data_IF_540622559790
#
_entry.id   IF_540622559790
#
_cell.length_a   1.000
_cell.length_b   1.000
_cell.length_c   1.000
_cell.angle_alpha   90.00
_cell.angle_beta   90.00
_cell.angle_gamma   90.00
#
_symmetry.space_group_name_H-M   'P 1'
#
loop_
_entity.id
_entity.type
_entity.pdbx_description
1 polymer ?
#
# COMPACT_ATOMS: atom_id res chain seq x y z
N UNK A 1 -25.72 21.90 -44.26
CA UNK A 1 -25.72 19.97 -45.15
C UNK A 1 -26.34 19.97 -43.37
N UNK A 2 -27.08 18.80 -43.47
CA UNK A 2 -28.19 17.89 -42.46
C UNK A 2 -27.33 17.32 -41.73
N UNK A 3 -25.84 17.64 -40.53
CA UNK A 3 -25.17 17.25 -39.84
C UNK A 3 -25.94 17.34 -38.16
N UNK A 4 -27.08 17.03 -38.33
CA UNK A 4 -27.66 17.01 -37.02
C UNK A 4 -29.12 15.79 -37.18
N UNK A 5 -29.24 14.83 -36.18
CA UNK A 5 -30.09 13.83 -36.74
C UNK A 5 -31.60 14.74 -35.76
N UNK A 6 -32.41 14.07 -36.32
CA UNK A 6 -33.95 14.42 -36.02
C UNK A 6 -34.30 13.25 -35.17
N UNK A 7 -34.23 13.39 -33.73
CA UNK A 7 -34.22 12.80 -32.31
C UNK A 7 -35.85 12.59 -31.96
N UNK A 8 -36.30 11.70 -31.66
CA UNK A 8 -37.57 10.94 -30.72
C UNK A 8 -37.70 12.02 -29.43
N UNK A 9 -36.39 11.56 -28.97
CA UNK A 9 -36.63 11.99 -27.44
C UNK A 9 -34.80 12.93 -27.59
N UNK A 10 -34.84 13.67 -26.91
CA UNK A 10 -33.60 14.46 -25.89
C UNK A 10 -32.55 13.28 -26.10
N UNK A 11 -32.90 12.53 -24.43
CA UNK A 11 -32.17 11.14 -24.67
C UNK A 11 -31.41 10.84 -25.64
N UNK A 12 -32.15 10.13 -26.60
CA UNK A 12 -31.20 9.91 -28.07
C UNK A 12 -30.72 10.39 -28.47
N UNK A 13 -31.37 12.30 -28.47
CA UNK A 13 -30.18 13.30 -29.46
C UNK A 13 -28.85 13.27 -28.34
N UNK A 14 -28.87 13.18 -27.29
CA UNK A 14 -27.35 13.26 -26.54
C UNK A 14 -26.52 12.19 -26.69
N UNK A 15 -27.62 11.32 -26.55
CA UNK A 15 -26.73 9.76 -27.80
C UNK A 15 -25.94 9.95 -28.82
N UNK A 16 -27.07 9.96 -30.15
CA UNK A 16 -26.57 10.33 -31.48
C UNK A 16 -25.23 11.47 -31.59
N UNK A 17 -25.41 12.86 -30.85
CA UNK A 17 -24.13 13.53 -30.84
C UNK A 17 -23.10 12.88 -29.90
N UNK A 18 -22.92 11.98 -29.08
CA UNK A 18 -21.65 12.17 -28.47
C UNK A 18 -20.98 10.88 -29.36
N UNK A 19 -22.16 10.01 -30.00
CA UNK A 19 -21.86 9.37 -31.49
C UNK A 19 -21.10 9.91 -32.45
N UNK A 20 -21.50 10.82 -32.99
CA UNK A 20 -21.27 11.90 -33.97
C UNK A 20 -20.09 12.44 -33.75
N UNK A 21 -19.64 12.78 -32.31
CA UNK A 21 -18.43 13.29 -31.91
C UNK A 21 -17.93 12.35 -32.10
N UNK A 22 -17.62 11.00 -31.71
CA UNK A 22 -16.62 10.31 -31.73
C UNK A 22 -16.54 9.45 -33.14
N UNK A 23 -17.30 9.71 -34.02
CA UNK A 23 -16.99 8.91 -35.24
C UNK A 23 -17.29 10.18 -36.78
N UNK A 24 -16.83 11.29 -36.49
CA UNK A 24 -16.18 12.69 -36.68
C UNK A 24 -17.51 13.42 -37.89
N UNK A 25 -18.93 13.64 -37.12
CA UNK A 25 -20.10 14.07 -37.51
C UNK A 25 -20.77 13.99 -38.72
N UNK A 26 -20.87 12.40 -39.14
CA UNK A 26 -21.83 11.99 -40.39
C UNK A 26 -22.48 12.94 -40.92
N UNK A 27 -22.82 12.81 -42.20
CA UNK A 27 -23.99 13.75 -43.09
C UNK A 27 -25.27 12.88 -42.52
N UNK A 28 -25.60 13.12 -42.25
CA UNK A 28 -27.44 12.31 -41.93
C UNK A 28 -28.41 12.27 -43.09
N UNK A 29 -29.09 11.22 -43.83
CA UNK A 29 -30.26 11.35 -45.02
C UNK A 29 -31.14 12.22 -44.68
N UNK A 30 -32.13 12.03 -43.41
CA UNK A 30 -33.24 12.54 -42.58
C UNK A 30 -32.45 13.69 -41.60
N UNK A 31 -31.67 14.24 -41.75
CA UNK A 31 -30.95 15.08 -40.80
C UNK A 31 -31.35 16.98 -41.25
N UNK A 32 -31.12 17.62 -40.44
CA UNK A 32 -31.45 18.81 -40.78
C UNK A 32 -30.42 20.17 -40.53
N UNK A 33 -30.28 20.78 -40.87
CA UNK A 33 -29.31 21.68 -41.70
C UNK A 33 -29.04 22.58 -39.88
N UNK A 34 -27.75 23.39 -39.71
CA UNK A 34 -27.72 24.04 -38.44
C UNK A 34 -28.79 25.10 -38.62
N UNK A 35 -28.81 25.48 -39.48
CA UNK A 35 -29.89 27.47 -39.78
C UNK A 35 -31.39 26.39 -39.48
N UNK A 36 -31.53 25.24 -39.90
CA UNK A 36 -33.22 25.14 -39.90
C UNK A 36 -33.05 24.55 -37.95
N UNK A 37 -32.38 23.57 -37.73
CA UNK A 37 -31.99 23.54 -36.04
C UNK A 37 -32.23 24.44 -35.21
N UNK A 38 -31.42 25.81 -35.70
CA UNK A 38 -31.46 27.30 -35.19
C UNK A 38 -33.19 27.53 -35.04
N UNK A 39 -33.45 28.00 -35.98
CA UNK A 39 -34.78 28.22 -36.26
C UNK A 39 -35.96 27.87 -35.89
N UNK A 40 -36.10 26.43 -35.45
CA UNK A 40 -36.47 25.49 -34.82
C UNK A 40 -36.77 25.16 -33.10
N UNK A 41 -35.25 25.90 -32.91
CA UNK A 41 -35.15 25.78 -31.18
C UNK A 41 -35.89 26.36 -30.58
N UNK A 42 -36.38 25.77 -29.72
CA UNK A 42 -36.65 26.56 -28.22
C UNK A 42 -35.38 26.61 -27.27
N UNK A 43 -34.90 28.07 -27.45
CA UNK A 43 -34.10 28.32 -26.56
C UNK A 43 -33.66 28.31 -24.87
N UNK A 44 -35.15 28.51 -24.88
CA UNK A 44 -35.24 27.95 -23.06
C UNK A 44 -35.40 26.43 -22.74
N UNK A 45 -35.28 25.81 -23.37
CA UNK A 45 -35.38 24.34 -23.74
C UNK A 45 -33.75 23.68 -23.55
N UNK A 46 -33.22 25.01 -24.82
CA UNK A 46 -31.59 24.01 -25.13
C UNK A 46 -30.34 24.21 -23.98
N UNK A 47 -30.27 25.54 -23.08
CA UNK A 47 -29.82 25.78 -21.86
C UNK A 47 -29.17 24.29 -20.62
N UNK A 48 -30.19 24.00 -20.30
CA UNK A 48 -30.77 22.31 -19.56
C UNK A 48 -30.00 21.22 -20.93
N UNK A 49 -30.10 21.03 -21.93
CA UNK A 49 -29.47 20.19 -22.43
C UNK A 49 -27.75 20.57 -22.81
N UNK A 50 -27.84 21.55 -23.07
CA UNK A 50 -26.19 21.80 -23.28
C UNK A 50 -25.35 21.42 -22.13
N UNK A 51 -26.08 21.96 -20.97
CA UNK A 51 -25.69 21.49 -19.57
C UNK A 51 -25.06 20.27 -19.38
N UNK A 52 -26.22 19.12 -19.90
CA UNK A 52 -26.37 17.48 -19.83
C UNK A 52 -24.99 17.05 -20.80
N UNK A 53 -25.07 17.83 -21.75
CA UNK A 53 -24.24 16.77 -23.19
C UNK A 53 -22.49 17.43 -22.82
N UNK A 54 -22.65 19.12 -22.27
CA UNK A 54 -21.31 18.79 -21.61
C UNK A 54 -21.11 17.85 -20.61
N UNK A 55 -21.99 18.01 -19.49
CA UNK A 55 -21.36 17.03 -18.40
C UNK A 55 -21.35 15.39 -19.11
N UNK A 56 -21.73 14.63 -19.98
CA UNK A 56 -21.81 13.23 -20.63
C UNK A 56 -20.18 13.66 -21.31
N UNK A 57 -19.72 14.85 -21.95
CA UNK A 57 -18.59 14.84 -22.81
C UNK A 57 -17.73 14.48 -21.55
N UNK A 58 -17.56 15.74 -20.63
CA UNK A 58 -16.26 16.02 -19.69
C UNK A 58 -16.49 14.44 -18.78
N UNK A 59 -17.50 13.96 -18.17
CA UNK A 59 -17.23 12.74 -17.67
C UNK A 59 -16.56 11.37 -18.51
N UNK A 60 -17.31 11.21 -19.87
CA UNK A 60 -16.08 10.46 -20.86
C UNK A 60 -14.91 10.53 -20.87
N UNK A 61 -14.31 12.02 -20.91
CA UNK A 61 -13.00 12.44 -21.01
C UNK A 61 -12.61 11.98 -19.79
N UNK A 62 -12.72 12.25 -18.61
CA UNK A 62 -12.35 12.27 -17.38
C UNK A 62 -12.32 10.52 -17.26
N UNK A 63 -13.57 9.56 -17.63
CA UNK A 63 -13.45 8.38 -17.51
C UNK A 63 -11.86 7.93 -18.25
N UNK A 64 -11.87 7.94 -19.41
CA UNK A 64 -11.06 7.55 -20.71
C UNK A 64 -9.10 8.12 -20.32
N UNK A 65 -9.00 8.90 -19.68
CA UNK A 65 -8.32 9.77 -18.90
C UNK A 65 -7.53 8.90 -17.94
N UNK A 66 -8.34 8.67 -17.28
CA UNK A 66 -8.48 7.25 -15.91
C UNK A 66 -7.91 6.24 -16.45
N UNK A 67 -8.54 5.13 -17.73
CA UNK A 67 -8.83 4.15 -18.36
C UNK A 67 -7.19 4.06 -18.86
N UNK A 68 -6.92 5.01 -19.48
CA UNK A 68 -5.05 5.49 -20.16
C UNK A 68 -4.16 5.43 -19.08
N UNK A 69 -4.67 5.99 -17.76
CA UNK A 69 -3.65 6.06 -16.97
C UNK A 69 -2.94 7.63 -17.35
N UNK A 70 -3.17 8.89 -17.97
CA UNK A 70 -2.67 10.01 -18.48
C UNK A 70 -2.59 10.68 -17.04
N UNK A 71 -1.83 11.93 -16.99
CA UNK A 71 -1.92 12.84 -16.21
C UNK A 71 -3.23 13.56 -15.66
N UNK A 72 -3.56 12.86 -14.62
CA UNK A 72 -5.08 13.28 -14.12
C UNK A 72 -5.20 14.66 -13.48
N UNK A 73 -3.49 15.24 -12.82
CA UNK A 73 -3.30 16.37 -12.06
C UNK A 73 -3.33 17.84 -13.89
N UNK A 74 -2.73 17.00 -14.85
CA UNK A 74 -3.06 18.17 -15.95
C UNK A 74 -4.47 18.44 -16.45
N UNK A 75 -5.44 17.30 -16.34
CA UNK A 75 -6.43 17.07 -16.67
C UNK A 75 -7.59 17.81 -15.63
N UNK A 76 -7.40 17.85 -14.54
CA UNK A 76 -8.16 18.33 -13.77
C UNK A 76 -7.62 20.00 -13.60
N UNK A 77 -6.53 20.76 -14.02
CA UNK A 77 -6.16 21.72 -13.71
C UNK A 77 -6.99 22.27 -14.99
N UNK A 78 -6.93 21.49 -16.41
CA UNK A 78 -7.41 22.28 -17.56
C UNK A 78 -8.91 22.26 -17.13
N UNK A 79 -9.55 21.93 -16.54
CA UNK A 79 -10.63 21.98 -15.98
C UNK A 79 -11.25 23.43 -14.46
N UNK A 80 -10.97 24.63 -15.24
CA UNK A 80 -10.64 25.98 -14.63
C UNK A 80 -12.27 26.19 -13.95
N UNK A 81 -13.32 25.54 -13.98
CA UNK A 81 -14.31 25.90 -13.59
C UNK A 81 -14.84 24.89 -12.53
N UNK A 82 -14.07 23.54 -12.61
CA UNK A 82 -14.46 22.69 -11.42
C UNK A 82 -15.18 21.61 -12.40
N UNK A 83 -15.53 20.54 -11.94
CA UNK A 83 -16.82 19.82 -11.72
C UNK A 83 -18.13 20.01 -12.17
N UNK A 84 -19.24 19.43 -12.28
CA UNK A 84 -20.44 19.71 -12.14
C UNK A 84 -20.65 18.54 -10.75
N UNK A 85 -21.70 18.95 -10.19
CA UNK A 85 -22.44 17.84 -9.22
C UNK A 85 -22.61 16.99 -9.38
N UNK A 86 -23.41 16.44 -10.84
CA UNK A 86 -23.84 15.42 -11.91
C UNK A 86 -22.77 14.67 -11.80
N UNK A 87 -21.51 15.17 -12.56
CA UNK A 87 -20.58 14.12 -12.96
C UNK A 87 -19.63 13.97 -11.73
N UNK A 88 -19.40 14.97 -10.29
CA UNK A 88 -19.16 14.14 -9.12
C UNK A 88 -20.20 12.82 -8.71
N UNK A 89 -21.22 12.84 -8.74
CA UNK A 89 -22.38 11.76 -8.20
C UNK A 89 -22.20 10.61 -9.57
N UNK A 90 -21.98 10.87 -11.05
CA UNK A 90 -21.91 9.72 -11.39
C UNK A 90 -20.38 8.92 -11.27
N UNK A 91 -18.99 9.98 -11.26
CA UNK A 91 -18.19 9.37 -10.92
C UNK A 91 -17.99 8.47 -9.22
N UNK A 92 -18.68 8.89 -8.15
CA UNK A 92 -18.96 8.25 -7.16
C UNK A 92 -19.86 7.20 -7.50
N UNK A 93 -20.71 6.70 -8.44
CA UNK A 93 -21.28 5.72 -7.98
C UNK A 93 -20.78 4.62 -9.15
N UNK A 94 -19.98 4.76 -10.01
CA UNK A 94 -18.83 4.36 -10.62
C UNK A 94 -17.82 3.48 -10.01
N UNK A 95 -17.50 4.39 -8.86
CA UNK A 95 -16.05 4.01 -8.08
C UNK A 95 -17.08 3.14 -6.82
N UNK A 96 -18.45 2.87 -6.73
CA UNK A 96 -18.94 2.37 -5.53
C UNK A 96 -19.16 0.67 -6.49
N UNK A 97 -19.46 0.88 -7.91
CA UNK A 97 -19.56 -0.46 -7.91
C UNK A 97 -18.13 -1.02 -8.82
N UNK A 98 -17.10 -0.61 -8.19
CA UNK A 98 -15.87 -1.13 -8.33
C UNK A 98 -15.20 -1.91 -7.60
N UNK A 99 -14.88 -3.18 -8.31
CA UNK A 99 -13.94 -4.25 -7.00
C UNK A 99 -12.90 -3.95 -6.57
N UNK A 100 -12.57 -4.02 -5.47
CA UNK A 100 -10.94 -3.87 -4.77
C UNK A 100 -10.31 -5.33 -4.89
N UNK A 101 -10.99 -6.40 -5.44
CA UNK A 101 -10.41 -7.09 -5.31
C UNK A 101 -9.97 -7.70 -7.07
N UNK A 102 -10.23 -7.07 -7.92
CA UNK A 102 -9.70 -7.27 -9.44
C UNK A 102 -8.82 -5.78 -9.61
N UNK A 103 -7.61 -5.96 -10.41
CA UNK A 103 -6.43 -5.03 -10.47
C UNK A 103 -6.64 -4.12 -11.41
N UNK A 104 -7.86 -4.02 -12.20
CA UNK A 104 -8.44 -3.38 -13.29
C UNK A 104 -9.15 -2.45 -12.90
N UNK A 105 -9.86 -2.88 -11.74
CA UNK A 105 -11.16 -1.76 -11.15
C UNK A 105 -10.58 -1.35 -10.21
N UNK A 106 -9.83 -1.93 -9.55
CA UNK A 106 -9.02 -1.29 -8.40
C UNK A 106 -8.47 0.07 -9.19
N UNK A 107 -7.46 -0.63 -9.96
CA UNK A 107 -6.86 0.86 -10.14
C UNK A 107 -7.20 1.95 -10.48
N UNK A 108 -8.91 1.83 -11.69
CA UNK A 108 -10.14 2.61 -11.94
C UNK A 108 -10.89 3.39 -11.12
N UNK A 109 -10.58 2.82 -9.59
CA UNK A 109 -11.34 3.07 -8.23
C UNK A 109 -10.89 4.24 -7.67
N UNK A 110 -9.46 3.73 -7.45
CA UNK A 110 -8.34 4.81 -6.57
C UNK A 110 -8.04 6.22 -7.69
N UNK A 111 -8.25 5.89 -8.63
CA UNK A 111 -7.82 7.04 -9.82
C UNK A 111 -9.51 7.75 -9.86
N UNK A 112 -10.22 7.43 -9.58
CA UNK A 112 -11.74 7.98 -9.74
C UNK A 112 -12.26 8.69 -8.40
N UNK A 113 -11.07 8.19 -7.26
CA UNK A 113 -11.20 8.84 -5.74
C UNK A 113 -9.93 9.98 -6.14
N UNK A 114 -9.05 9.65 -6.81
CA UNK A 114 -7.91 10.44 -7.05
C UNK A 114 -8.37 12.09 -8.13
N UNK A 115 -9.18 12.20 -8.35
CA UNK A 115 -9.55 13.08 -9.34
C UNK A 115 -10.51 13.61 -8.62
N UNK A 116 -11.56 13.16 -7.42
CA UNK A 116 -12.62 13.96 -6.68
C UNK A 116 -12.06 14.33 -5.56
N UNK A 117 -10.57 13.92 -5.15
CA UNK A 117 -10.19 14.74 -4.29
C UNK A 117 -9.37 15.43 -4.95
N UNK A 118 -8.89 15.69 -5.85
CA UNK A 118 -8.64 17.16 -6.32
C UNK A 118 -9.80 18.55 -6.38
N UNK A 119 -11.24 18.34 -6.40
CA UNK A 119 -11.94 19.06 -6.06
C UNK A 119 -12.25 19.02 -4.61
N UNK A 120 -12.50 18.02 -3.83
CA UNK A 120 -12.04 17.96 -2.17
C UNK A 120 -11.79 16.81 -1.69
N UNK A 121 -10.82 17.14 -0.81
CA UNK A 121 -9.75 16.73 -0.33
C UNK A 121 -10.27 15.13 0.55
N UNK A 122 -11.24 15.37 0.89
CA UNK A 122 -11.94 13.77 1.79
C UNK A 122 -12.07 13.01 1.06
N UNK A 123 -11.91 13.00 -0.31
CA UNK A 123 -11.54 11.46 -1.33
C UNK A 123 -10.38 11.39 -1.60
N UNK A 124 -9.38 12.22 -0.80
CA UNK A 124 -8.02 11.36 -0.85
C UNK A 124 -8.26 9.79 0.12
N UNK A 125 -8.99 10.43 1.22
CA UNK A 125 -8.63 9.42 2.61
C UNK A 125 -9.98 8.04 1.69
N UNK A 126 -10.29 8.55 0.43
CA UNK A 126 -11.38 6.93 0.39
C UNK A 126 -10.28 6.04 -0.60
N UNK A 127 -9.26 7.31 -1.67
CA UNK A 127 -8.68 6.80 -2.33
C UNK A 127 -7.45 5.61 -1.63
N UNK A 128 -7.01 6.19 -0.23
CA UNK A 128 -6.54 5.43 0.28
C UNK A 128 -7.30 4.06 1.38
N UNK A 129 -8.27 4.65 1.68
CA UNK A 129 -8.82 3.64 1.76
C UNK A 129 -9.19 2.55 1.09
N UNK A 130 -9.58 2.91 -0.25
CA UNK A 130 -9.69 1.61 -1.17
C UNK A 130 -8.41 0.51 -1.09
N UNK A 131 -7.23 1.70 -1.19
CA UNK A 131 -5.76 0.94 -1.16
C UNK A 131 -5.46 -0.35 0.25
N UNK A 132 -6.36 0.20 1.07
CA UNK A 132 -6.09 -0.79 2.75
C UNK A 132 -6.72 -1.73 2.08
N UNK A 133 -7.99 -1.35 1.64
CA UNK A 133 -9.09 -2.08 1.23
C UNK A 133 -8.56 -3.60 0.48
N UNK A 134 -8.01 -2.92 -0.30
CA UNK A 134 -7.51 -4.02 -1.85
C UNK A 134 -6.78 -5.13 -0.81
N UNK A 135 -5.59 -4.82 0.18
CA UNK A 135 -4.32 -5.17 -0.03
C UNK A 135 -5.30 -6.40 1.36
N UNK A 136 -6.22 -5.67 2.27
CA UNK A 136 -7.02 -6.39 2.95
C UNK A 136 -7.79 -7.54 2.80
N UNK A 137 -8.33 -7.12 1.63
CA UNK A 137 -9.35 -8.24 0.96
C UNK A 137 -8.35 -9.33 0.21
N UNK A 138 -6.62 -9.25 -0.23
CA UNK A 138 -6.17 -10.51 -0.91
C UNK A 138 -5.75 -11.35 0.55
N UNK A 139 -5.64 -10.71 1.50
CA UNK A 139 -4.96 -11.34 2.74
C UNK A 139 -6.42 -11.90 3.79
N UNK A 140 -7.64 -11.52 3.88
CA UNK A 140 -8.55 -11.89 5.05
C UNK A 140 -9.25 -13.54 4.81
N UNK A 141 -8.52 -14.24 3.70
CA UNK A 141 -8.68 -15.88 4.55
C UNK A 141 -7.65 -16.60 5.56
N UNK A 142 -6.74 -15.07 5.97
CA UNK A 142 -5.87 -14.92 6.97
C UNK A 142 -5.93 -14.56 8.41
N UNK A 143 -6.82 -13.30 8.14
CA UNK A 143 -7.54 -12.90 9.46
C UNK A 143 -8.47 -13.56 10.75
N UNK A 144 -8.46 -15.22 10.17
CA UNK A 144 -9.71 -15.56 11.17
C UNK A 144 -9.04 -15.91 12.74
N UNK A 145 -9.67 -15.97 13.49
CA UNK A 145 -9.41 -16.36 15.13
C UNK A 145 -9.10 -17.53 15.39
N UNK A 146 -8.29 -18.19 15.51
CA UNK A 146 -8.28 -19.78 15.72
C UNK A 146 -8.67 -20.22 17.67
N UNK A 147 -9.74 -20.99 17.74
CA UNK A 147 -10.46 -20.53 19.39
C UNK A 147 -9.53 -22.37 19.65
N UNK A 148 -8.57 -23.41 18.68
CA UNK A 148 -8.41 -24.07 18.67
C UNK A 148 -6.72 -24.06 19.14
N UNK A 149 -6.13 -22.39 19.14
CA UNK A 149 -4.92 -22.32 19.32
C UNK A 149 -4.27 -22.37 20.28
N UNK A 150 -3.50 -23.42 20.78
CA UNK A 150 -2.90 -23.47 22.11
C UNK A 150 -0.77 -23.22 22.07
N UNK A 151 -1.07 -22.74 23.62
CA UNK A 151 0.63 -22.62 23.47
C UNK A 151 1.50 -23.86 23.49
N UNK A 152 2.36 -24.15 22.90
CA UNK A 152 3.06 -25.20 23.10
C UNK A 152 4.62 -25.38 23.37
N UNK A 153 5.04 -23.90 24.00
CA UNK A 153 6.15 -23.50 24.54
C UNK A 153 5.68 -22.66 25.81
N UNK A 154 7.04 -22.38 26.96
CA UNK A 154 6.64 -21.93 27.81
C UNK A 154 7.22 -20.69 27.41
N UNK A 155 8.35 -20.23 26.83
CA UNK A 155 8.55 -19.27 26.30
C UNK A 155 9.53 -19.34 24.82
N UNK A 156 9.52 -17.88 23.71
CA UNK A 156 9.95 -18.35 22.37
C UNK A 156 10.54 -16.42 22.91
N UNK A 157 11.78 -16.34 22.27
CA UNK A 157 12.54 -15.18 21.54
C UNK A 157 13.19 -15.07 20.74
N UNK A 158 12.91 -13.94 19.79
CA UNK A 158 13.10 -14.19 17.96
C UNK A 158 14.21 -12.54 18.42
N UNK A 159 15.45 -12.83 18.11
CA UNK A 159 16.17 -12.08 17.54
C UNK A 159 16.32 -11.41 16.42
N UNK A 160 16.01 -10.31 15.59
CA UNK A 160 16.57 -9.81 13.88
C UNK A 160 16.89 -8.79 13.78
N UNK A 161 18.22 -9.19 12.46
CA UNK A 161 18.63 -7.86 12.38
C UNK A 161 17.82 -6.42 11.47
N UNK A 162 18.12 -5.57 11.69
CA UNK A 162 17.88 -4.65 10.76
C UNK A 162 18.28 -4.45 9.30
N UNK A 163 17.58 -3.73 8.51
CA UNK A 163 17.66 -3.98 6.82
C UNK A 163 18.21 -2.61 6.52
N UNK A 164 18.99 -2.20 5.19
CA UNK A 164 19.53 -1.30 4.81
C UNK A 164 18.68 -1.60 3.43
N UNK A 165 17.80 -0.28 2.70
CA UNK A 165 17.46 -0.32 1.23
C UNK A 165 18.42 0.57 0.69
N UNK A 166 19.33 -0.54 -0.58
CA UNK A 166 20.70 0.02 -1.67
C UNK A 166 19.23 1.00 -2.46
N UNK A 167 18.61 -0.04 -3.39
CA UNK A 167 17.90 0.61 -4.37
C UNK A 167 16.38 -0.11 -4.58
N UNK A 168 15.69 0.45 -5.18
CA UNK A 168 14.05 0.46 -5.51
C UNK A 168 13.25 0.23 -4.68
N UNK A 169 13.54 0.97 -3.52
CA UNK A 169 12.57 1.92 -2.24
C UNK A 169 11.69 2.52 -3.02
N UNK A 170 10.35 2.70 -2.83
CA UNK A 170 9.20 3.25 -3.08
C UNK A 170 8.52 2.46 -3.90
N UNK A 171 9.23 1.48 -5.02
CA UNK A 171 8.44 0.41 -6.08
C UNK A 171 8.03 -0.70 -5.47
N UNK A 172 8.12 -0.87 -3.89
CA UNK A 172 7.31 -1.78 -3.08
C UNK A 172 5.99 -1.13 -2.45
N UNK A 173 5.90 -0.10 -3.19
CA UNK A 173 4.63 0.59 -2.35
C UNK A 173 3.45 0.62 -2.96
N UNK A 174 2.83 -0.22 -2.22
CA UNK A 174 1.33 -0.02 -2.94
C UNK A 174 0.79 1.63 -3.49
N UNK A 175 -0.01 1.75 -4.37
CA UNK A 175 -0.66 1.04 -5.64
C UNK A 175 0.28 0.42 -7.03
N UNK A 176 1.45 1.13 -6.51
CA UNK A 176 2.27 0.95 -7.60
C UNK A 176 3.13 -0.43 -7.93
N UNK A 177 3.40 -1.18 -6.97
CA UNK A 177 3.51 -2.07 -7.09
C UNK A 177 2.48 -3.23 -7.31
N UNK A 178 1.41 -3.34 -6.95
CA UNK A 178 0.30 -3.64 -7.48
C UNK A 178 -0.18 -3.66 -8.97
N UNK A 179 -0.12 -2.54 -9.63
CA UNK A 179 0.00 -2.24 -10.92
C UNK A 179 1.29 -2.91 -11.89
N UNK A 180 2.92 -3.16 -11.20
CA UNK A 180 3.74 -2.98 -12.15
C UNK A 180 4.44 -3.70 -11.91
N UNK A 181 4.37 -4.36 -10.19
CA UNK A 181 5.36 -4.83 -9.56
C UNK A 181 6.53 -4.15 -9.00
N UNK A 182 7.07 -4.76 -7.42
CA UNK A 182 8.55 -4.17 -7.14
C UNK A 182 9.65 -4.32 -6.99
N UNK A 183 10.51 -4.40 -6.77
CA UNK A 183 12.07 -4.81 -7.31
C UNK A 183 13.35 -3.93 -6.30
N UNK A 184 13.47 -4.53 -5.34
CA UNK A 184 13.96 -3.73 -3.85
C UNK A 184 15.49 -4.54 -3.65
N UNK A 185 16.08 -3.93 -3.80
CA UNK A 185 17.55 -4.35 -3.47
C UNK A 185 18.54 -3.77 -2.01
N UNK A 186 18.22 -5.12 -1.04
CA UNK A 186 18.25 -5.19 0.10
C UNK A 186 19.44 -5.57 0.92
N UNK A 187 19.78 -5.31 2.60
CA UNK A 187 20.41 -5.85 2.92
C UNK A 187 20.20 -6.24 4.72
N UNK A 188 20.44 -7.05 4.95
CA UNK A 188 19.86 -7.31 6.42
C UNK A 188 21.42 -6.94 7.54
N UNK A 189 21.67 -6.28 8.42
CA UNK A 189 22.58 -6.17 9.17
C UNK A 189 22.59 -5.46 10.46
N UNK A 190 23.61 -6.47 11.03
CA UNK A 190 23.49 -6.64 12.20
C UNK A 190 24.32 -4.90 12.48
N UNK A 191 23.92 -4.75 14.17
CA UNK A 191 25.13 -3.89 14.77
C UNK A 191 25.69 -4.34 15.59
N UNK A 192 27.08 -4.03 15.31
CA UNK A 192 28.26 -4.35 16.55
C UNK A 192 28.28 -5.93 16.47
N UNK A 193 27.93 -6.42 15.49
CA UNK A 193 27.37 -7.90 15.42
C UNK A 193 26.58 -8.89 16.11
N UNK A 194 25.35 -7.34 16.95
CA UNK A 194 24.24 -7.95 17.32
C UNK A 194 22.90 -8.18 16.26
N UNK A 195 21.94 -8.20 16.76
CA UNK A 195 20.43 -8.26 16.07
C UNK A 195 19.66 -7.61 16.95
N UNK A 196 19.32 -5.97 17.13
CA UNK A 196 18.72 -5.23 17.67
C UNK A 196 17.54 -5.42 17.93
N UNK A 197 16.83 -6.06 17.05
CA UNK A 197 15.18 -6.12 16.98
C UNK A 197 14.83 -7.19 18.15
N UNK A 198 14.24 -7.19 19.45
CA UNK A 198 14.12 -8.55 20.03
C UNK A 198 12.86 -8.60 20.48
N UNK A 199 11.64 -9.49 20.03
CA UNK A 199 10.71 -10.43 20.92
C UNK A 199 10.24 -11.72 21.89
N UNK A 200 9.87 -11.36 23.20
CA UNK A 200 9.56 -12.55 23.52
C UNK A 200 8.57 -12.52 23.87
N UNK A 201 8.09 -13.99 23.49
CA UNK A 201 6.58 -14.55 23.74
C UNK A 201 6.71 -15.14 25.34
N UNK A 202 6.16 -15.26 25.80
CA UNK A 202 6.17 -16.07 27.31
C UNK A 202 4.11 -16.64 27.84
N UNK A 203 4.48 -17.61 28.33
CA UNK A 203 3.10 -18.19 29.22
C UNK A 203 3.39 -17.39 30.73
N UNK A 204 1.74 -16.99 31.13
CA UNK A 204 1.64 -16.35 32.66
C UNK A 204 0.71 -17.06 33.49
N UNK A 205 0.55 -16.90 34.52
CA UNK A 205 -0.33 -18.19 35.46
C UNK A 205 -1.62 -17.31 34.90
N UNK A 206 -1.78 -16.25 35.28
CA UNK A 206 -2.55 -15.16 35.32
C UNK A 206 -3.79 -15.43 33.97
N UNK A 207 -4.89 -15.33 33.66
CA UNK A 207 -5.86 -15.74 32.52
C UNK A 207 -5.97 -13.92 32.03
N UNK A 208 -4.89 -13.67 31.46
CA UNK A 208 -4.59 -11.82 31.24
C UNK A 208 -4.08 -12.24 29.88
N UNK A 209 -3.96 -11.16 29.11
CA UNK A 209 -2.65 -10.51 28.27
C UNK A 209 -1.98 -9.66 28.30
N UNK A 210 -0.28 -9.51 28.53
CA UNK A 210 0.06 -8.69 28.83
C UNK A 210 1.32 -7.81 27.77
N UNK A 211 1.13 -6.85 27.61
CA UNK A 211 2.29 -6.28 26.34
C UNK A 211 2.71 -5.02 26.86
N UNK A 212 4.23 -5.67 26.84
CA UNK A 212 5.17 -4.75 26.93
C UNK A 212 6.09 -3.91 25.74
N UNK A 213 6.55 -2.81 25.93
CA UNK A 213 7.25 -2.21 25.23
C UNK A 213 8.81 -1.49 25.74
N UNK A 214 9.73 -2.51 25.80
CA UNK A 214 10.80 -2.29 27.02
C UNK A 214 11.37 -1.31 26.54
N UNK A 215 12.05 -1.06 24.92
CA UNK A 215 12.36 0.41 24.83
C UNK A 215 11.67 2.05 25.27
N UNK A 216 10.38 2.22 25.58
CA UNK A 216 8.93 2.62 26.13
C UNK A 216 9.27 2.56 27.33
N UNK A 217 9.52 1.30 27.91
CA UNK A 217 9.09 1.27 29.49
C UNK A 217 7.60 1.18 29.97
N UNK A 218 6.59 0.68 28.46
CA UNK A 218 5.45 0.44 28.73
C UNK A 218 4.99 -1.18 28.82
N UNK A 219 4.34 -0.79 29.91
CA UNK A 219 3.50 -2.37 30.36
C UNK A 219 1.70 -2.36 30.49
N UNK A 220 1.04 -3.15 30.08
CA UNK A 220 -0.17 -3.13 30.52
C UNK A 220 -0.84 -4.27 30.33
N UNK A 221 -1.65 -4.69 30.98
CA UNK A 221 -2.69 -6.20 31.19
C UNK A 221 -3.85 -5.40 31.27
N UNK A 222 -4.27 -6.76 29.76
CA UNK A 222 -5.56 -6.30 29.23
C UNK A 222 -6.57 -7.73 29.63
N UNK A 223 -7.88 -7.02 30.19
CA UNK A 223 -8.52 -7.81 30.59
C UNK A 223 -9.91 -8.05 29.56
N UNK A 224 -9.78 -7.16 28.99
CA UNK A 224 -11.47 -6.36 27.57
C UNK A 224 -10.36 -6.44 26.32
N UNK A 225 -11.52 -7.37 26.08
CA UNK A 225 -11.40 -7.50 24.67
C UNK A 225 -11.57 -6.14 23.34
N UNK A 226 -12.30 -6.07 23.94
CA UNK A 226 -12.36 -4.39 22.89
C UNK A 226 -11.08 -3.30 22.91
N UNK A 227 -10.33 -3.07 23.96
CA UNK A 227 -9.23 -2.53 24.15
C UNK A 227 -7.63 -3.14 23.60
N UNK A 228 -8.13 -4.48 23.47
CA UNK A 228 -7.45 -5.52 22.58
C UNK A 228 -7.09 -5.24 20.73
N UNK A 229 -8.74 -4.98 20.41
CA UNK A 229 -9.01 -4.83 19.39
C UNK A 229 -8.88 -3.79 18.53
N UNK A 230 -8.44 -2.58 19.37
CA UNK A 230 -8.03 -1.02 19.23
C UNK A 230 -6.53 -1.50 19.14
N UNK A 231 -6.18 -1.43 17.37
CA UNK A 231 -4.75 -1.03 17.24
C UNK A 231 -4.81 0.13 16.36
N UNK A 232 -6.04 0.74 15.65
CA UNK A 232 -5.94 1.81 14.64
C UNK A 232 -4.94 3.06 15.08
N UNK A 233 -5.28 3.57 16.48
CA UNK A 233 -4.73 4.38 17.37
C UNK A 233 -3.50 4.39 16.83
N UNK A 234 -2.67 5.24 16.37
CA UNK A 234 -1.26 5.65 16.30
C UNK A 234 -0.40 6.28 17.47
N UNK A 235 -1.26 6.63 18.75
CA UNK A 235 -0.50 6.76 19.69
C UNK A 235 -0.56 6.12 20.68
N UNK A 236 -1.07 4.64 20.49
CA UNK A 236 -1.03 3.63 21.15
C UNK A 236 0.59 3.00 21.21
N UNK A 237 1.22 2.90 22.46
CA UNK A 237 2.25 2.20 22.45
C UNK A 237 2.44 0.54 21.91
N UNK A 238 0.95 -0.28 21.98
CA UNK A 238 0.72 -1.15 22.14
C UNK A 238 0.19 -1.93 20.73
N UNK A 239 -0.37 -0.84 19.87
CA UNK A 239 -0.57 -0.75 18.69
C UNK A 239 -0.28 -2.18 17.55
N UNK A 240 1.22 -2.16 17.39
CA UNK A 240 1.70 -3.43 17.24
C UNK A 240 1.47 -4.42 17.40
N UNK A 241 1.74 -4.65 18.87
CA UNK A 241 1.74 -6.12 19.49
C UNK A 241 0.31 -6.29 19.47
N UNK A 242 -0.58 -5.71 19.13
CA UNK A 242 -2.70 -5.83 19.07
C UNK A 242 -2.98 -6.23 17.86
N UNK A 243 -1.92 -5.61 16.36
CA UNK A 243 -2.15 -6.03 15.60
C UNK A 243 -1.26 -7.74 15.20
N UNK A 244 -0.22 -7.94 15.51
CA UNK A 244 0.19 -9.03 15.65
C UNK A 244 -0.65 -10.09 16.41
N UNK A 245 -1.30 -10.17 17.31
CA UNK A 245 -2.36 -10.87 17.79
C UNK A 245 -3.19 -11.12 16.79
N UNK A 246 -3.99 -10.39 16.70
CA UNK A 246 -5.09 -10.24 15.55
C UNK A 246 -4.80 -10.91 14.08
N UNK A 247 -3.27 -10.50 13.85
CA UNK A 247 -2.65 -11.45 11.89
C UNK A 247 -2.39 -12.47 12.23
N UNK A 248 -2.17 -13.26 13.68
CA UNK A 248 -1.68 -14.40 14.50
C UNK A 248 -2.91 -15.29 14.74
N UNK A 249 -3.97 -14.89 14.29
CA UNK A 249 -5.62 -15.87 14.85
C UNK A 249 -5.39 -15.79 16.16
N UNK A 250 -4.55 -14.86 17.33
CA UNK A 250 -4.38 -15.30 18.39
C UNK A 250 -5.89 -14.74 19.23
N UNK A 251 -5.88 -13.28 18.75
CA UNK A 251 -7.60 -12.37 19.17
C UNK A 251 -7.76 -12.09 17.60
N UNK A 252 -9.52 -12.46 17.80
CA UNK A 252 -10.46 -12.23 17.05
C UNK A 252 -9.90 -10.81 16.39
N UNK A 253 -10.53 -10.05 14.86
CA UNK A 253 -10.11 -8.95 14.58
C UNK A 253 -11.93 -7.85 15.32
N UNK A 254 -13.09 -8.53 15.22
CA UNK A 254 -14.05 -7.76 15.51
C UNK A 254 -14.85 -8.55 16.19
N UNK A 255 -15.08 -9.77 16.02
CA UNK A 255 -16.09 -10.83 16.79
C UNK A 255 -15.52 -10.53 18.84
N UNK A 256 -16.60 -11.09 19.20
CA UNK A 256 -16.88 -10.68 20.79
C UNK A 256 -16.94 -12.04 21.53
N UNK A 257 -15.27 -11.99 21.80
CA UNK A 257 -14.92 -13.52 22.55
C UNK A 257 -13.78 -12.51 24.04
N UNK A 258 -14.04 -13.07 24.92
CA UNK A 258 -13.89 -12.55 26.03
C UNK A 258 -12.16 -12.99 26.50
N UNK A 259 -11.11 -12.41 26.82
CA UNK A 259 -9.70 -12.30 27.34
C UNK A 259 -9.69 -13.98 28.06
N UNK A 260 -10.67 -14.10 29.17
CA UNK A 260 -10.84 -15.29 29.47
C UNK A 260 -10.73 -16.60 28.96
N UNK A 261 -12.00 -16.49 27.90
CA UNK A 261 -12.02 -17.76 26.86
C UNK A 261 -10.53 -17.46 26.09
N UNK A 262 -10.10 -17.08 25.58
CA UNK A 262 -8.66 -16.66 24.76
C UNK A 262 -8.11 -17.22 25.62
N UNK A 263 -7.43 -16.85 26.63
CA UNK A 263 -6.71 -17.51 27.65
C UNK A 263 -6.73 -19.10 27.74
N UNK A 264 -7.81 -19.42 28.20
CA UNK A 264 -8.29 -20.80 28.22
C UNK A 264 -7.77 -21.78 27.42
N UNK A 265 -8.41 -21.19 26.60
CA UNK A 265 -8.01 -21.75 24.43
C UNK A 265 -6.51 -22.74 24.44
N UNK A 266 -5.63 -20.96 24.83
CA UNK A 266 -4.19 -20.86 24.91
C UNK A 266 -3.84 -21.70 25.80
N UNK A 267 -4.19 -22.22 26.96
CA UNK A 267 -3.60 -23.07 28.13
C UNK A 267 -3.02 -22.19 29.21
N UNK A 268 -2.81 -20.71 28.77
CA UNK A 268 -2.52 -20.14 29.99
C UNK A 268 -2.63 -18.32 29.58
N UNK A 269 -2.30 -17.41 30.04
CA UNK A 269 -2.41 -16.18 29.74
C UNK A 269 -0.84 -15.94 29.54
N UNK A 270 -0.90 -14.74 28.38
CA UNK A 270 0.38 -14.29 27.38
C UNK A 270 1.05 -13.15 27.37
N UNK A 271 2.06 -13.34 27.58
CA UNK A 271 3.22 -11.84 27.78
C UNK A 271 3.98 -11.74 26.39
N UNK A 272 3.77 -10.52 25.78
CA UNK A 272 4.19 -10.40 24.44
C UNK A 272 4.69 -9.13 25.01
N UNK A 273 6.45 -8.97 24.36
CA UNK A 273 7.14 -8.11 24.67
C UNK A 273 8.53 -7.62 23.72
N UNK A 274 8.46 -6.48 23.28
CA UNK A 274 9.12 -6.14 21.96
C UNK A 274 10.19 -5.18 22.44
N UNK A 275 11.14 -5.02 22.23
CA UNK A 275 12.53 -4.12 22.15
C UNK A 275 13.27 -4.29 20.67
N UNK A 276 13.97 -2.93 20.53
CA UNK A 276 14.46 -2.11 19.71
C UNK A 276 15.80 -1.86 20.21
N UNK A 277 16.96 -2.23 20.35
CA UNK A 277 17.93 -1.98 20.75
C UNK A 277 19.04 -1.06 20.57
N UNK A 278 18.80 0.24 21.03
CA UNK A 278 20.62 1.04 20.75
C UNK A 278 19.70 1.92 19.55
N UNK A 279 18.79 1.56 18.88
CA UNK A 279 18.66 2.67 17.57
C UNK A 279 17.13 3.40 17.68
N UNK A 280 17.37 4.52 17.41
CA UNK A 280 16.23 5.91 17.59
C UNK A 280 15.17 5.16 16.78
N UNK A 281 14.28 5.93 17.37
CA UNK A 281 12.60 5.63 16.52
C UNK A 281 12.95 6.74 15.63
N UNK A 282 12.30 6.14 14.13
CA UNK A 282 12.28 7.35 12.97
C UNK A 282 13.86 7.10 12.50
N UNK A 283 14.37 6.24 12.49
CA UNK A 283 15.62 6.01 11.99
C UNK A 283 15.96 5.84 10.63
N UNK A 284 14.88 5.07 9.96
CA UNK A 284 14.76 4.52 8.53
C UNK A 284 15.32 3.15 8.17
N UNK A 285 15.44 2.45 9.14
CA UNK A 285 16.02 1.33 9.32
C UNK A 285 14.90 -0.18 9.55
N UNK A 286 13.75 0.69 8.82
CA UNK A 286 12.71 -0.21 8.88
C UNK A 286 12.24 -1.42 10.32
N UNK A 287 12.46 -0.54 11.58
CA UNK A 287 12.30 -1.65 12.65
C UNK A 287 11.00 -1.31 13.26
N UNK A 288 9.87 -0.73 12.89
CA UNK A 288 8.58 -1.03 12.85
C UNK A 288 7.88 -2.67 12.51
N UNK A 289 8.95 -2.07 11.00
CA UNK A 289 8.11 -3.37 9.78
C UNK A 289 8.69 -4.55 10.69
N UNK A 290 10.26 -5.06 10.44
CA UNK A 290 10.72 -5.67 11.11
C UNK A 290 10.43 -6.61 12.57
N UNK A 291 10.07 -5.58 13.39
CA UNK A 291 9.66 -5.92 14.84
C UNK A 291 8.38 -6.80 14.97
N UNK A 292 7.53 -5.89 13.57
CA UNK A 292 6.03 -6.47 13.31
C UNK A 292 6.42 -8.11 13.01
N UNK A 293 7.17 -8.43 12.04
CA UNK A 293 7.71 -9.77 11.53
C UNK A 293 8.00 -10.77 12.53
N UNK A 294 8.66 -10.18 13.49
CA UNK A 294 9.36 -10.87 14.57
C UNK A 294 8.10 -10.79 15.87
N UNK A 295 7.34 -10.14 16.13
CA UNK A 295 6.37 -10.46 16.52
C UNK A 295 5.30 -11.95 15.87
N UNK A 296 4.71 -12.28 14.33
CA UNK A 296 4.28 -12.93 13.74
C UNK A 296 5.58 -14.56 13.91
N UNK A 297 7.08 -14.31 14.16
CA UNK A 297 7.20 -15.30 13.99
C UNK A 297 7.53 -16.12 15.65
N UNK A 298 7.55 -15.19 16.18
CA UNK A 298 7.75 -15.93 17.71
C UNK A 298 5.94 -15.89 18.35
N UNK A 299 4.86 -15.68 17.40
CA UNK A 299 3.71 -16.13 17.91
C UNK A 299 3.28 -17.74 17.43
N UNK A 300 4.11 -17.70 16.35
CA UNK A 300 3.51 -18.97 15.55
C UNK A 300 4.14 -19.88 16.10
N UNK A 301 5.72 -19.36 16.19
CA UNK A 301 6.64 -20.56 17.22
C UNK A 301 5.83 -20.98 18.47
N UNK A 302 5.30 -19.95 19.06
CA UNK A 302 4.93 -19.75 20.63
C UNK A 302 3.77 -21.20 19.99
N UNK A 303 2.92 -21.16 19.04
CA UNK A 303 1.90 -21.60 19.08
C UNK A 303 2.23 -23.14 18.50
N UNK A 304 3.26 -23.36 18.47
CA UNK A 304 3.43 -24.69 17.68
C UNK A 304 3.14 -24.83 15.92
N UNK A 305 3.32 -23.45 15.21
CA UNK A 305 2.83 -23.47 13.72
C UNK A 305 4.02 -23.50 13.17
N UNK A 306 4.14 -24.03 11.75
CA UNK A 306 5.30 -23.41 11.18
C UNK A 306 3.93 -22.54 10.04
N UNK A 307 5.26 -21.07 9.68
CA UNK A 307 5.07 -20.21 9.01
C UNK A 307 5.89 -19.68 7.62
N UNK A 308 5.25 -19.83 6.23
CA UNK A 308 6.39 -19.69 5.38
C UNK A 308 6.70 -18.18 5.19
N UNK A 309 7.63 -18.19 4.56
CA UNK A 309 8.03 -16.77 4.53
C UNK A 309 6.71 -15.64 3.53
N UNK A 310 6.26 -16.63 2.82
CA UNK A 310 5.08 -15.73 1.95
C UNK A 310 4.00 -15.57 2.89
N UNK A 311 3.29 -16.13 3.76
CA UNK A 311 2.40 -15.94 4.73
C UNK A 311 3.24 -15.21 5.47
N UNK A 312 4.24 -15.26 6.15
CA UNK A 312 5.00 -14.22 7.28
C UNK A 312 4.66 -13.27 6.66
N UNK A 313 5.11 -12.67 5.39
CA UNK A 313 4.92 -11.45 4.45
C UNK A 313 3.51 -10.83 4.32
N UNK A 314 2.87 -11.76 4.25
CA UNK A 314 1.42 -11.28 4.08
C UNK A 314 0.87 -10.82 5.21
N UNK A 315 0.80 -11.44 6.56
CA UNK A 315 0.84 -11.06 7.88
C UNK A 315 1.35 -9.80 8.64
N UNK A 316 2.85 -9.68 7.92
CA UNK A 316 3.37 -8.19 8.40
C UNK A 316 2.16 -7.18 7.38
N UNK A 317 2.13 -7.42 6.15
CA UNK A 317 1.42 -6.49 5.56
C UNK A 317 0.15 -6.26 6.30
N UNK A 318 -0.77 -6.98 6.63
CA UNK A 318 -2.13 -7.02 7.43
C UNK A 318 -1.86 -6.42 8.44
N UNK A 319 -1.05 -6.72 9.02
CA UNK A 319 -0.63 -5.53 10.27
C UNK A 319 -0.68 -4.39 10.17
N UNK A 320 0.35 -3.74 8.99
CA UNK A 320 0.19 -2.38 8.81
C UNK A 320 -0.71 -1.57 8.37
N UNK A 321 -1.65 -2.48 7.39
CA UNK A 321 -2.78 -2.26 7.10
C UNK A 321 -4.24 -2.12 8.17
N UNK A 322 -4.21 -2.97 9.24
CA UNK A 322 -4.69 -2.75 10.75
C UNK A 322 -4.12 -1.57 10.99
N UNK A 323 -2.97 -1.04 11.58
CA UNK A 323 -2.78 0.00 11.75
C UNK A 323 -2.09 1.50 11.01
N UNK A 324 -3.07 1.08 10.06
CA UNK A 324 -2.89 2.27 9.15
C UNK A 324 -1.94 3.26 8.67
N UNK A 325 -1.26 2.33 8.80
CA UNK A 325 0.59 2.87 8.09
C UNK A 325 0.67 3.15 6.92
N UNK A 326 0.55 1.67 5.80
CA UNK A 326 0.10 1.78 4.61
C UNK A 326 1.30 1.83 3.85
N UNK A 327 2.27 0.72 4.54
CA UNK A 327 3.89 0.46 4.19
C UNK A 327 4.06 -0.54 2.70
N UNK A 328 4.91 -0.64 2.21
CA UNK A 328 5.41 -1.20 1.03
C UNK A 328 5.90 -2.63 1.96
N UNK A 329 6.25 -3.65 1.53
CA UNK A 329 6.94 -4.89 1.86
C UNK A 329 8.33 -4.93 1.88
N UNK A 330 9.15 -4.05 1.41
CA UNK A 330 10.78 -3.71 1.47
C UNK A 330 11.05 -3.94 3.03
N UNK A 331 10.73 -3.49 4.09
CA UNK A 331 11.25 -3.51 5.92
C UNK A 331 10.93 -4.81 6.31
N UNK A 332 10.25 -5.55 6.23
CA UNK A 332 10.08 -6.42 6.59
C UNK A 332 10.73 -7.65 5.92
N UNK A 333 10.51 -7.77 4.32
CA UNK A 333 11.63 -8.62 4.07
C UNK A 333 13.14 -8.78 4.31
N UNK A 334 13.30 -7.46 4.09
CA UNK A 334 14.93 -7.07 4.17
C UNK A 334 15.32 -7.60 5.27
N UNK A 335 14.54 -7.12 6.88
CA UNK A 335 14.74 -7.18 8.30
C UNK A 335 14.85 -9.09 8.58
N UNK A 336 13.59 -10.06 7.99
CA UNK A 336 13.40 -11.00 8.08
C UNK A 336 14.09 -12.36 6.94
N UNK A 337 14.21 -12.02 5.60
CA UNK A 337 15.43 -12.82 4.94
C UNK A 337 16.71 -12.61 5.33
N UNK A 338 17.52 -13.41 5.01
CA UNK A 338 19.51 -13.32 5.57
C UNK A 338 19.88 -12.26 4.58
N UNK A 339 20.96 -12.13 4.92
CA UNK A 339 22.17 -11.51 3.77
C UNK A 339 21.58 -10.69 3.29
N UNK A 340 22.47 -10.31 1.94
CA UNK A 340 22.14 -9.57 0.32
C UNK A 340 21.31 -10.27 -0.19
N UNK A 341 20.29 -9.45 -0.43
CA UNK A 341 19.13 -10.19 -1.40
C UNK A 341 18.82 -9.14 -2.67
N UNK A 342 17.55 -9.94 -3.77
CA UNK A 342 16.80 -9.07 -4.50
C UNK A 342 15.40 -9.67 -4.11
N UNK A 343 14.76 -9.01 -3.85
CA UNK A 343 12.99 -8.63 -4.02
C UNK A 343 12.47 -8.25 -4.55
N UNK A 344 11.63 -8.83 -5.22
CA UNK A 344 10.77 -8.21 -6.09
C UNK A 344 9.15 -9.23 -5.95
N UNK A 345 8.34 -8.54 -6.81
CA UNK A 345 6.56 -9.08 -6.66
C UNK A 345 6.26 -8.87 -8.04
N UNK A 346 5.17 -9.37 -8.01
CA UNK A 346 4.57 -9.59 -9.58
C UNK A 346 3.54 -9.00 -9.01
N UNK A 347 2.86 -7.81 -10.10
CA UNK A 347 1.41 -7.20 -10.48
C UNK A 347 0.85 -7.89 -9.72
N UNK A 348 -0.37 -7.86 -8.90
CA UNK A 348 -1.61 -8.27 -8.27
C UNK A 348 -1.88 -7.63 -6.98
N UNK A 349 -3.25 -7.81 -6.75
CA UNK A 349 -4.10 -7.07 -5.90
C UNK A 349 -3.58 -7.72 -4.26
N UNK A 350 -3.21 -9.09 -4.53
CA UNK A 350 -2.60 -10.00 -3.69
C UNK A 350 -0.79 -10.06 -4.29
N UNK A 351 0.38 -9.29 -3.62
CA UNK A 351 1.57 -9.72 -3.94
C UNK A 351 2.07 -10.67 -3.46
N UNK A 352 2.73 -11.58 -4.57
CA UNK A 352 3.42 -12.83 -4.27
C UNK A 352 5.33 -12.36 -4.37
N UNK A 353 5.48 -12.28 -3.21
CA UNK A 353 7.42 -11.29 -3.00
C UNK A 353 7.70 -12.64 -2.99
N UNK A 354 9.02 -12.55 -4.07
CA UNK A 354 10.20 -13.14 -4.29
C UNK A 354 11.18 -12.69 -3.99
N UNK A 355 11.84 -13.53 -3.03
CA UNK A 355 13.29 -13.26 -2.31
C UNK A 355 14.52 -13.99 -2.81
N UNK A 356 15.35 -13.71 -3.41
CA UNK A 356 16.81 -14.05 -4.02
C UNK A 356 18.23 -13.49 -3.90
N UNK A 357 18.64 -14.26 -3.04
CA UNK A 357 19.99 -14.08 -2.47
C UNK A 357 21.03 -13.92 -3.04
N UNK A 358 21.58 -12.70 -3.24
CA UNK A 358 22.61 -12.42 -4.14
C UNK A 358 24.15 -13.18 -4.04
N UNK A 359 24.34 -13.80 -5.27
CA UNK A 359 25.28 -14.67 -5.16
C UNK A 359 26.83 -13.35 -4.96
N UNK A 360 27.41 -12.96 -3.94
CA UNK A 360 28.77 -12.31 -4.02
C UNK A 360 29.82 -13.00 -3.64
N UNK A 361 30.83 -12.55 -3.52
CA UNK A 361 32.11 -13.86 -3.56
C UNK A 361 32.42 -13.37 -2.02
N UNK A 362 33.38 -14.34 -1.28
CA UNK A 362 34.25 -13.64 -0.10
C UNK A 362 34.94 -12.82 -0.30
N UNK A 363 35.54 -12.03 -1.26
CA UNK A 363 36.07 -11.20 -1.52
C UNK A 363 35.38 -9.70 -1.28
N UNK A 364 34.16 -10.13 -2.18
CA UNK A 364 33.26 -8.97 -2.33
C UNK A 364 32.52 -8.51 -1.08
N UNK A 365 32.28 -9.74 -0.29
CA UNK A 365 31.90 -9.43 0.87
C UNK A 365 32.67 -8.83 2.25
N UNK A 366 34.18 -8.86 2.09
CA UNK A 366 35.03 -8.64 2.98
C UNK A 366 35.18 -6.92 2.73
N UNK A 367 35.20 -6.72 1.33
CA UNK A 367 35.50 -5.13 0.51
C UNK A 367 34.47 -4.61 0.90
N UNK A 368 33.24 -4.84 0.81
CA UNK A 368 31.93 -4.45 0.78
C UNK A 368 31.80 -4.20 2.97
N UNK A 369 32.66 -4.82 3.66
CA UNK A 369 32.39 -4.87 5.17
C UNK A 369 33.13 -3.91 5.53
N UNK A 370 34.53 -3.42 4.81
CA UNK A 370 35.36 -2.61 4.95
C UNK A 370 34.72 -1.50 4.63
N UNK A 371 34.42 -1.26 3.45
CA UNK A 371 33.93 0.41 3.07
C UNK A 371 32.60 0.63 3.09
N UNK A 372 31.75 0.09 3.30
CA UNK A 372 29.88 0.25 4.31
C UNK A 372 30.70 0.96 5.36
N UNK A 373 29.25 2.53 5.17
CA UNK A 373 29.61 3.12 6.90
C UNK A 373 28.08 3.50 6.73
N UNK A 374 27.35 3.13 7.48
CA UNK A 374 26.05 3.66 8.20
C UNK A 374 26.11 5.01 8.98
N UNK A 375 25.61 5.90 8.65
CA UNK A 375 25.85 7.45 9.30
C UNK A 375 23.93 7.81 9.88
N UNK A 376 23.97 7.61 10.82
CA UNK A 376 22.46 8.24 11.66
C UNK A 376 22.26 9.69 11.50
N UNK A 377 21.61 10.64 10.50
CA UNK A 377 21.78 12.06 10.18
C UNK A 377 21.24 12.91 11.36
N UNK A 378 20.41 11.92 12.49
CA UNK A 378 19.85 12.78 13.57
C UNK A 378 18.33 13.27 13.26
N UNK A 379 17.89 13.14 11.99
CA UNK A 379 16.42 13.67 11.22
C UNK A 379 15.50 12.29 11.51
N UNK A 380 14.12 13.05 12.08
CA UNK A 380 13.35 11.74 12.27
C UNK A 380 12.23 12.24 10.91
N UNK A 381 11.98 10.94 10.39
CA UNK A 381 11.11 11.11 9.22
C UNK A 381 9.97 10.97 10.11
N UNK A 382 8.56 11.27 9.37
CA UNK A 382 7.25 11.65 9.78
C UNK A 382 6.53 10.29 8.14
N UNK A 383 7.34 9.42 7.56
CA UNK A 383 6.96 8.27 6.79
C UNK A 383 5.21 8.91 6.31
N UNK A 384 4.27 8.96 7.43
CA UNK A 384 2.86 8.60 6.43
C UNK A 384 3.09 9.79 5.20
N UNK A 385 3.40 11.78 5.55
CA UNK A 385 2.87 12.66 4.56
C UNK A 385 3.56 12.23 3.25
N UNK A 386 4.93 11.82 3.45
CA UNK A 386 5.74 11.52 2.46
C UNK A 386 5.02 10.50 1.58
N UNK A 387 4.73 9.45 1.96
CA UNK A 387 4.07 8.07 1.28
C UNK A 387 2.50 8.82 0.64
N UNK A 388 1.62 9.87 1.51
CA UNK A 388 0.75 10.40 0.74
C UNK A 388 1.24 11.02 -0.52
N UNK A 389 1.88 11.76 -0.57
CA UNK A 389 2.65 12.76 -1.52
C UNK A 389 3.21 11.71 -2.56
N UNK A 390 3.72 11.01 -2.13
CA UNK A 390 4.33 9.81 -3.56
C UNK A 390 3.53 8.75 -4.03
N UNK A 391 2.38 8.48 -3.39
CA UNK A 391 0.91 7.88 -3.55
C UNK A 391 0.08 9.01 -4.57
N UNK A 392 0.11 9.90 -3.96
CA UNK A 392 -0.50 11.14 -5.03
C UNK A 392 -0.33 11.33 -6.12
N UNK A 393 0.91 11.51 -6.60
CA UNK A 393 1.98 12.25 -7.60
C UNK A 393 1.73 10.69 -8.26
N UNK A 394 2.37 9.38 -7.93
CA UNK A 394 2.00 8.16 -8.60
C UNK A 394 0.33 7.89 -9.46
N UNK A 395 -0.96 7.93 -8.37
CA UNK A 395 -2.35 7.49 -8.94
C UNK A 395 -2.48 9.14 -9.84
N UNK A 396 -2.07 10.55 -9.62
CA UNK A 396 -2.46 11.37 -10.46
C UNK A 396 -1.55 11.23 -11.93
N UNK A 397 -0.95 10.40 -12.03
CA UNK A 397 -0.44 10.07 -12.97
C UNK A 397 0.94 10.94 -13.62
N UNK A 398 1.40 11.79 -12.51
CA UNK A 398 2.72 12.56 -12.93
C UNK A 398 3.46 11.80 -13.62
N UNK A 399 3.96 12.21 -14.72
CA UNK A 399 5.01 11.51 -15.44
C UNK A 399 6.00 11.44 -15.14
N UNK A 400 6.85 12.57 -14.61
CA UNK A 400 7.84 12.43 -13.30
C UNK A 400 7.95 11.28 -12.96
N UNK A 401 6.81 11.13 -11.48
CA UNK A 401 6.87 10.36 -10.49
C UNK A 401 6.81 8.95 -11.13
N UNK A 402 6.38 8.47 -12.10
CA UNK A 402 6.30 7.21 -12.76
C UNK A 402 7.31 6.24 -13.28
N UNK A 403 8.06 7.25 -14.12
CA UNK A 403 9.38 7.50 -15.00
C UNK A 403 10.23 7.30 -13.32
N UNK A 404 10.36 7.88 -12.71
CA UNK A 404 11.31 7.72 -11.64
C UNK A 404 11.29 6.49 -10.80
N UNK A 405 10.08 5.98 -10.54
CA UNK A 405 9.88 4.69 -9.98
C UNK A 405 10.25 3.67 -10.84
N UNK A 406 10.15 3.23 -11.98
CA UNK A 406 10.57 3.05 -12.95
C UNK A 406 11.94 2.90 -13.14
N UNK A 407 12.81 3.99 -13.15
CA UNK A 407 14.48 3.76 -12.84
C UNK A 407 14.74 3.83 -11.74
N UNK A 408 14.43 4.02 -10.68
CA UNK A 408 14.26 3.37 -9.10
C UNK A 408 14.77 2.03 -9.40
N UNK A 409 13.59 0.58 -10.03
CA UNK A 409 13.55 -0.38 -10.32
C UNK A 409 14.87 -1.06 -10.62
N UNK A 410 15.13 -0.08 -12.12
CA UNK A 410 16.17 -0.47 -12.58
C UNK A 410 17.90 -0.53 -12.53
N UNK A 411 17.78 0.74 -11.29
CA UNK A 411 18.94 0.79 -10.81
C UNK A 411 19.44 -0.37 -9.92
N UNK A 412 18.39 -0.63 -9.17
CA UNK A 412 18.42 -1.74 -8.01
C UNK A 412 18.66 -3.05 -8.89
N UNK A 413 18.31 -3.23 -9.68
CA UNK A 413 18.92 -4.43 -10.84
C UNK A 413 20.26 -4.04 -11.17
N UNK A 414 20.68 -3.23 -11.71
CA UNK A 414 22.22 -2.83 -11.77
C UNK A 414 22.90 -2.51 -10.92
N UNK A 415 22.16 -2.63 -9.67
CA UNK A 415 23.61 -2.79 -8.28
C UNK A 415 23.72 -4.04 -7.85
N UNK A 416 22.65 -4.87 -7.93
CA UNK A 416 22.91 -6.27 -7.66
C UNK A 416 24.12 -6.67 -8.92
N UNK A 417 23.72 -6.57 -10.24
CA UNK A 417 24.79 -7.01 -11.27
C UNK A 417 26.60 -6.41 -10.87
N UNK A 418 26.45 -5.11 -10.21
CA UNK A 418 27.70 -4.97 -9.76
C UNK A 418 28.40 -5.21 -8.70
N UNK A 419 27.75 -5.79 -7.62
CA UNK A 419 27.85 -6.54 -6.37
C UNK A 419 28.23 -7.80 -6.80
N UNK A 420 27.18 -8.79 -7.83
CA UNK A 420 27.89 -9.82 -7.97
C UNK A 420 28.61 -10.16 -8.61
N UNK A 421 29.39 -9.31 -9.54
CA UNK A 421 30.74 -9.24 -10.17
C UNK A 421 31.96 -9.27 -9.45
N UNK A 422 31.46 -8.57 -7.93
CA UNK A 422 32.29 -8.22 -7.48
C UNK A 422 33.06 -6.48 -7.44
N UNK A 423 32.65 -5.82 -8.43
CA UNK A 423 32.50 -3.83 -8.44
C UNK A 423 32.01 -3.17 -7.44
N UNK A 424 32.57 -3.14 -6.58
CA UNK A 424 32.12 -1.95 -5.49
C UNK A 424 32.21 -0.82 -5.71
N UNK A 425 32.96 0.15 -6.41
CA UNK A 425 32.81 0.89 -7.21
C UNK A 425 31.70 1.67 -8.00
N UNK A 426 31.09 0.74 -9.26
CA UNK A 426 30.21 0.64 -9.94
C UNK A 426 29.20 0.76 -8.83
N UNK A 427 28.98 -0.37 -7.95
CA UNK A 427 27.45 0.11 -6.99
C UNK A 427 27.98 1.00 -6.11
N UNK A 428 28.83 1.78 -5.72
CA UNK A 428 29.00 2.40 -5.54
C UNK A 428 28.31 3.78 -6.14
N UNK A 429 28.51 4.27 -7.29
CA UNK A 429 28.52 4.76 -8.42
C UNK A 429 26.98 4.75 -8.54
N UNK A 430 26.37 4.49 -8.67
CA UNK A 430 24.78 3.40 -8.49
C UNK A 430 23.73 3.82 -7.38
N UNK A 431 24.63 3.79 -6.42
CA UNK A 431 23.89 4.29 -5.21
C UNK A 431 23.71 6.21 -5.37
N UNK A 432 24.98 6.74 -5.55
CA UNK A 432 25.06 8.43 -5.79
C UNK A 432 23.83 8.61 -6.90
N UNK A 433 23.82 7.76 -8.10
CA UNK A 433 22.59 7.87 -9.16
C UNK A 433 21.64 7.85 -9.15
N UNK A 434 21.17 7.02 -7.90
CA UNK A 434 19.67 6.47 -7.50
C UNK A 434 19.62 7.29 -6.20
N UNK A 435 20.55 7.89 -5.50
CA UNK A 435 20.11 9.51 -4.96
C UNK A 435 19.40 10.33 -5.14
N UNK A 436 20.06 10.64 -6.80
CA UNK A 436 19.51 12.07 -7.59
C UNK A 436 18.30 12.03 -8.32
N UNK A 437 17.57 10.11 -7.89
CA UNK A 437 16.15 10.30 -8.88
C UNK A 437 15.22 10.02 -7.21
#
# INVERSE_FOLDING_TARGET
APIYPVCASMEEAVHQTLEAWKEGFPIWEDGISLKDSFNQADLSALLPWQEKVSDKVELEEILEAIDRKENLTRLVEEMRDGISERIKAELLKEAQRLSETELEQFSRKIRIYYVLSCFEEKYMDSCFATISSGILAGAVKGLSYDADAKMGKDQVTVNLPVRVNWGGGWSDTPPYCMEHGGTVLNAAVMLDGNCPIEVVVKKVDEPVIILASADSGAEQTFTDISSLQDSSNPYDPFALHKAALIACGVIPYKEPVSVQEITKNLGSGLYLSTQVINIPRGSGLGTSSILAGACVKALYEMLGKEVTDEELYDRVLCMEQIMSTGGGWQDQVGGLAPGIKMVSSEPAIRQRITCVPCKISEKTRKELDERFCLIYSGQRRLARNLLRDVVGRYVGGIEDAVDVLYEIQQTAVLMRFELEKGNIDGFAELLNQHWEL
#
